data_IF_172552543649
#
_entry.id   IF_172552543649
#
_cell.length_a   1.000
_cell.length_b   1.000
_cell.length_c   1.000
_cell.angle_alpha   90.00
_cell.angle_beta   90.00
_cell.angle_gamma   90.00
#
_symmetry.space_group_name_H-M   'P 1'
#
loop_
_entity.id
_entity.type
_entity.pdbx_description
1 polymer ?
#
# COMPACT_ATOMS: atom_id res chain seq x y z
N UNK A 1 -8.17 0.05 -15.65
CA UNK A 1 -7.53 0.28 -14.36
C UNK A 1 -8.40 -0.22 -13.73
N UNK A 2 -7.90 -1.41 -12.89
CA UNK A 2 -8.34 -2.65 -11.66
C UNK A 2 -6.30 -2.74 -10.85
N UNK A 3 -6.95 -3.68 -9.81
CA UNK A 3 -5.94 -4.16 -9.33
C UNK A 3 -5.49 -5.72 -9.76
N UNK A 4 -4.14 -6.15 -9.58
CA UNK A 4 -3.81 -7.09 -9.75
C UNK A 4 -3.39 -7.97 -8.28
N UNK A 5 -3.55 -8.77 -7.93
CA UNK A 5 -3.35 -9.90 -7.25
C UNK A 5 -1.69 -9.85 -6.64
N UNK A 6 -1.26 -9.88 -7.55
CA UNK A 6 0.50 -9.74 -7.36
C UNK A 6 1.33 -8.54 -6.92
N UNK A 7 0.20 -7.66 -6.86
CA UNK A 7 0.63 -6.01 -6.85
C UNK A 7 0.30 -5.88 -5.33
N UNK A 8 -0.10 -6.76 -4.46
CA UNK A 8 -1.22 -6.35 -3.31
C UNK A 8 -0.35 -7.48 -2.67
N UNK A 9 -0.99 -6.96 -1.07
CA UNK A 9 0.16 -7.89 0.03
C UNK A 9 -1.12 -9.56 0.35
N UNK A 10 -0.90 -10.21 0.52
CA UNK A 10 -1.50 -11.54 0.61
C UNK A 10 -2.82 -11.86 1.48
N UNK A 11 -2.91 -10.91 2.38
CA UNK A 11 -4.17 -10.92 3.18
C UNK A 11 -4.54 -9.86 2.60
N UNK A 12 -4.99 -9.22 1.22
CA UNK A 12 -6.05 -8.22 0.71
C UNK A 12 -6.95 -9.36 0.00
N UNK A 13 -8.25 -8.96 -0.51
CA UNK A 13 -9.01 -9.64 -1.35
C UNK A 13 -9.67 -8.70 -1.91
N UNK A 14 -9.98 -8.54 -3.20
CA UNK A 14 -10.60 -7.36 -4.22
C UNK A 14 -11.59 -8.19 -4.97
N UNK A 15 -12.58 -7.84 -5.40
CA UNK A 15 -13.56 -8.45 -5.78
C UNK A 15 -13.31 -7.61 -7.62
N UNK A 16 -14.02 -8.23 -8.82
CA UNK A 16 -14.31 -7.53 -10.16
C UNK A 16 -14.88 -6.13 -9.58
N UNK A 17 -15.85 -5.82 -8.88
CA UNK A 17 -16.42 -4.45 -8.76
C UNK A 17 -15.48 -3.62 -7.89
N UNK A 18 -14.26 -3.85 -7.61
CA UNK A 18 -13.16 -2.91 -7.06
C UNK A 18 -13.39 -2.57 -5.80
N UNK A 19 -14.11 -3.49 -4.76
CA UNK A 19 -14.23 -3.78 -3.65
C UNK A 19 -13.24 -4.36 -3.07
N UNK A 20 -12.50 -3.67 -1.76
CA UNK A 20 -11.33 -4.13 -1.30
C UNK A 20 -11.69 -4.83 0.16
N UNK A 21 -10.95 -5.40 1.01
CA UNK A 21 -11.44 -5.83 2.21
C UNK A 21 -9.70 -6.55 2.57
N UNK A 22 -9.72 -6.68 4.26
CA UNK A 22 -8.36 -7.40 4.45
C UNK A 22 -9.00 -8.56 5.29
N UNK A 23 -7.96 -9.84 5.72
CA UNK A 23 -8.03 -11.02 6.59
C UNK A 23 -8.05 -10.05 7.89
N UNK A 24 -9.09 -10.12 8.31
CA UNK A 24 -9.26 -9.60 9.56
C UNK A 24 -9.52 -10.24 11.22
N UNK A 25 -8.85 -11.67 10.75
CA UNK A 25 -9.30 -12.88 11.53
C UNK A 25 -7.95 -13.29 12.03
N UNK A 26 -7.98 -13.16 13.24
CA UNK A 26 -6.43 -13.42 14.01
C UNK A 26 -5.51 -12.56 14.22
N UNK A 27 -4.18 -12.88 13.72
CA UNK A 27 -2.72 -12.37 13.86
C UNK A 27 -3.35 -11.58 12.67
N UNK A 28 -3.36 -11.56 11.55
CA UNK A 28 -4.20 -10.50 10.50
C UNK A 28 -4.67 -9.51 10.50
N UNK A 29 -5.62 -9.06 11.97
CA UNK A 29 -6.34 -7.97 12.26
C UNK A 29 -5.41 -6.82 13.13
N UNK A 30 -4.08 -7.41 13.00
CA UNK A 30 -3.21 -6.45 13.51
C UNK A 30 -2.30 -5.83 12.29
N UNK A 31 -2.12 -6.74 11.06
CA UNK A 31 -1.49 -6.31 10.32
C UNK A 31 -2.27 -5.13 9.10
N UNK A 32 -1.50 -4.37 8.53
CA UNK A 32 -1.89 -3.77 7.34
C UNK A 32 -1.71 -4.63 6.13
N UNK A 33 -3.01 -4.26 5.56
CA UNK A 33 -3.34 -4.51 3.68
C UNK A 33 -2.64 -3.33 3.01
N UNK A 34 -1.77 -3.71 1.76
CA UNK A 34 -1.66 -2.78 1.03
C UNK A 34 -2.11 -3.49 -0.46
N UNK A 35 -2.32 -2.25 -1.57
CA UNK A 35 -2.25 -2.77 -2.54
C UNK A 35 -2.20 -1.28 -3.56
N UNK A 36 -1.30 -1.55 -4.93
CA UNK A 36 -1.34 -0.93 -5.85
C UNK A 36 -2.33 -0.92 -6.79
N UNK A 37 -2.57 -0.02 -7.53
CA UNK A 37 -3.42 -0.05 -8.81
C UNK A 37 -2.66 -0.55 -10.34
N UNK A 38 -3.07 -1.31 -11.10
CA UNK A 38 -2.23 -1.65 -12.18
C UNK A 38 -2.20 -1.01 -13.51
N UNK A 39 -2.29 0.46 -13.24
CA UNK A 39 -2.46 1.68 -14.13
C UNK A 39 -1.66 2.90 -13.49
N UNK A 40 -1.16 3.62 -13.84
CA UNK A 40 -0.54 5.02 -13.38
C UNK A 40 -0.25 5.86 -14.14
N UNK A 41 -0.26 7.32 -14.14
CA UNK A 41 0.11 7.99 -14.81
C UNK A 41 1.17 8.79 -14.62
N UNK A 42 1.99 9.35 -16.21
CA UNK A 42 3.54 10.33 -15.83
C UNK A 42 3.12 11.58 -16.26
N UNK A 43 1.86 12.22 -16.69
CA UNK A 43 1.41 13.01 -16.93
C UNK A 43 0.37 13.24 -16.46
N UNK A 44 -0.21 14.99 -16.92
CA UNK A 44 -1.65 15.06 -17.35
C UNK A 44 -2.21 15.01 -15.55
N UNK A 45 -3.44 15.26 -15.29
CA UNK A 45 -4.65 15.37 -14.86
C UNK A 45 -5.73 14.22 -13.94
N UNK A 46 -5.47 13.70 -13.13
CA UNK A 46 -6.40 12.08 -13.07
C UNK A 46 -6.97 12.14 -11.65
N UNK A 47 -8.24 11.92 -11.07
CA UNK A 47 -8.96 11.73 -10.24
C UNK A 47 -9.38 9.82 -9.97
N UNK A 48 -9.50 9.54 -9.04
CA UNK A 48 -9.41 8.27 -8.22
C UNK A 48 -10.04 8.50 -6.86
N UNK A 49 -11.41 7.65 -6.14
CA UNK A 49 -12.05 8.08 -5.35
C UNK A 49 -11.50 6.46 -4.45
N UNK A 50 -12.06 6.58 -3.29
CA UNK A 50 -12.22 5.58 -2.18
C UNK A 50 -13.35 5.63 -1.28
N UNK A 51 -13.93 4.80 -1.15
CA UNK A 51 -15.50 5.05 0.15
C UNK A 51 -14.70 4.10 0.85
N UNK A 52 -15.15 3.94 1.89
CA UNK A 52 -15.35 3.40 3.29
C UNK A 52 -16.33 2.76 3.61
N UNK A 53 -17.20 1.24 3.26
CA UNK A 53 -18.03 0.50 3.52
C UNK A 53 -18.23 0.26 4.81
N UNK A 54 -17.33 -0.28 4.80
CA UNK A 54 -17.63 -1.22 6.57
C UNK A 54 -16.33 -0.61 7.77
N UNK A 55 -16.21 -1.23 8.54
CA UNK A 55 -15.56 -0.98 10.11
C UNK A 55 -15.27 -2.53 10.47
N UNK A 56 -14.08 -2.99 10.56
CA UNK A 56 -13.93 -3.84 11.17
C UNK A 56 -14.23 -3.66 12.86
N UNK A 57 -14.99 -4.28 13.87
CA UNK A 57 -15.20 -4.73 15.30
C UNK A 57 -13.66 -4.83 15.85
N UNK A 58 -13.60 -3.81 16.76
CA UNK A 58 -12.39 -4.04 18.06
C UNK A 58 -11.47 -4.07 17.31
N UNK A 59 -10.54 -3.04 15.85
CA UNK A 59 -9.61 -3.60 15.02
C UNK A 59 -9.05 -1.96 15.36
N UNK A 60 -7.81 -1.42 15.12
CA UNK A 60 -7.56 -0.27 14.76
C UNK A 60 -7.87 0.05 13.30
N UNK A 61 -8.51 1.15 13.30
CA UNK A 61 -8.39 1.53 11.79
C UNK A 61 -7.63 2.72 10.84
N UNK A 62 -7.12 1.84 10.26
CA UNK A 62 -5.80 2.56 9.62
C UNK A 62 -6.49 2.81 8.22
N UNK A 63 -6.17 4.08 7.19
CA UNK A 63 -6.42 4.22 6.21
C UNK A 63 -5.29 5.29 5.79
N UNK A 64 -4.34 5.28 4.47
CA UNK A 64 -3.38 5.57 3.91
C UNK A 64 -3.93 5.83 2.50
N UNK A 65 -3.68 6.94 1.41
CA UNK A 65 -4.37 6.79 0.09
C UNK A 65 -3.36 7.54 -0.34
N UNK A 66 -2.72 7.44 -1.35
CA UNK A 66 -1.64 8.41 -2.33
C UNK A 66 -1.51 7.47 -3.71
N UNK A 67 -0.05 7.92 -4.21
CA UNK A 67 0.51 7.55 -5.26
C UNK A 67 1.98 6.56 -4.40
N UNK A 68 2.90 5.50 -5.21
CA UNK A 68 3.79 4.39 -5.35
C UNK A 68 4.70 4.73 -6.99
N UNK A 69 5.92 4.52 -6.63
CA UNK A 69 6.35 4.05 -8.34
C UNK A 69 6.15 2.32 -8.44
N UNK A 70 5.97 1.56 -9.39
CA UNK A 70 6.17 0.43 -9.33
C UNK A 70 7.62 -0.18 -8.49
N UNK A 71 6.71 -1.69 -8.59
CA UNK A 71 7.90 -2.19 -7.42
C UNK A 71 8.49 -1.62 -5.94
N UNK A 72 7.90 -0.63 -5.76
CA UNK A 72 7.95 -0.20 -4.40
C UNK A 72 6.98 -0.90 -3.16
N UNK A 73 7.12 -0.12 -2.06
CA UNK A 73 6.71 -0.37 -0.81
C UNK A 73 5.19 -0.50 -1.02
N UNK A 74 4.26 -1.40 -0.61
CA UNK A 74 2.54 -1.04 -0.46
C UNK A 74 2.30 -0.47 0.67
N UNK A 75 3.13 -0.51 1.54
CA UNK A 75 2.72 0.05 2.96
C UNK A 75 3.32 1.86 2.60
N UNK A 76 2.08 2.57 2.27
CA UNK A 76 2.19 4.16 2.10
C UNK A 76 3.21 4.43 3.33
N UNK A 77 3.60 5.49 3.51
CA UNK A 77 4.18 6.15 4.88
C UNK A 77 5.16 5.30 5.69
N UNK A 78 5.65 3.86 5.33
CA UNK A 78 6.88 3.23 5.85
C UNK A 78 8.26 3.83 6.09
N UNK A 79 8.39 4.99 5.09
CA UNK A 79 10.09 5.79 4.98
C UNK A 79 10.13 5.65 4.15
N UNK A 80 9.89 4.58 2.72
CA UNK A 80 10.35 4.94 1.16
C UNK A 80 10.02 5.73 0.76
N UNK A 81 10.85 6.46 0.12
CA UNK A 81 10.81 7.61 -0.89
C UNK A 81 10.63 7.20 -1.92
N UNK A 82 9.93 6.47 -2.21
CA UNK A 82 9.15 6.02 -3.57
C UNK A 82 7.73 6.51 -3.52
N UNK A 83 6.99 6.34 -2.51
CA UNK A 83 6.21 6.79 -1.79
C UNK A 83 5.11 8.36 -1.61
N UNK A 84 4.05 8.49 -1.80
CA UNK A 84 3.76 9.50 -0.98
C UNK A 84 2.00 9.72 -1.04
N UNK A 85 1.49 10.65 -0.20
CA UNK A 85 0.22 10.37 0.24
C UNK A 85 -0.41 10.95 1.89
N UNK A 86 -1.05 10.29 1.72
CA UNK A 86 -2.67 10.98 2.88
C UNK A 86 -2.66 9.80 3.93
N UNK A 87 -2.96 10.20 5.15
CA UNK A 87 -3.72 9.47 6.27
C UNK A 87 -4.91 10.38 6.86
N UNK A 88 -5.14 8.92 7.45
CA UNK A 88 -7.05 9.28 7.92
C UNK A 88 -7.45 10.50 8.65
N UNK A 89 -6.17 10.68 9.29
CA UNK A 89 -6.34 11.58 10.47
C UNK A 89 -5.68 13.27 9.47
N UNK A 90 -5.44 13.04 8.17
CA UNK A 90 -5.20 14.49 7.28
C UNK A 90 -3.32 14.60 7.17
N UNK A 91 -2.91 13.72 7.63
CA UNK A 91 -1.67 14.27 7.78
C UNK A 91 -0.76 13.62 6.62
N UNK A 92 -0.11 15.09 5.56
CA UNK A 92 0.34 14.07 4.60
C UNK A 92 1.96 13.62 4.84
N UNK A 93 1.81 12.62 4.54
CA UNK A 93 3.50 12.10 4.59
C UNK A 93 4.53 11.62 3.54
N UNK A 94 5.61 11.91 3.39
CA UNK A 94 6.95 12.05 2.50
C UNK A 94 7.91 11.64 2.76
N UNK A 95 8.69 11.30 2.03
CA UNK A 95 10.21 10.35 2.57
C UNK A 95 11.16 11.02 1.52
N UNK A 96 12.08 11.47 1.99
CA UNK A 96 13.64 11.99 1.26
C UNK A 96 14.28 10.96 0.79
N UNK A 97 15.10 10.62 -0.04
CA UNK A 97 16.57 9.54 -0.57
C UNK A 97 17.16 10.14 0.13
N UNK A 98 17.90 9.20 0.40
CA UNK A 98 18.96 9.62 1.61
C UNK A 98 18.55 9.58 2.77
N UNK A 99 17.56 9.86 3.38
CA UNK A 99 17.18 10.14 4.76
C UNK A 99 16.60 8.69 4.99
N UNK A 100 17.29 7.75 5.17
CA UNK A 100 16.46 6.49 6.02
C UNK A 100 15.99 6.69 7.33
N UNK A 101 14.78 6.31 6.90
CA UNK A 101 13.82 6.72 8.47
C UNK A 101 13.35 7.67 8.75
N UNK A 102 13.36 8.68 7.76
CA UNK A 102 12.93 10.41 8.13
C UNK A 102 11.65 10.36 7.36
N UNK A 103 10.53 9.86 7.92
CA UNK A 103 9.09 10.06 7.27
C UNK A 103 8.94 11.30 7.87
N UNK A 104 8.91 12.28 6.81
CA UNK A 104 8.13 13.67 6.88
C UNK A 104 6.61 13.99 7.06
N UNK A 105 5.86 14.43 8.19
CA UNK A 105 4.85 14.57 8.08
C UNK A 105 4.28 16.29 8.34
N UNK A 106 3.16 16.23 7.65
CA UNK A 106 2.18 17.68 8.34
C UNK A 106 0.72 17.13 7.81
N UNK A 107 0.60 18.32 9.19
CA UNK A 107 -0.98 18.38 8.88
C UNK A 107 -1.68 19.05 7.44
N UNK A 108 -2.21 18.46 6.29
CA UNK A 108 -2.79 19.10 5.17
C UNK A 108 -3.84 19.06 4.70
N UNK A 109 -5.04 18.39 5.37
CA UNK A 109 -6.32 18.48 5.18
C UNK A 109 -6.72 17.92 6.35
N UNK A 110 -8.18 18.17 6.01
CA UNK A 110 -9.40 18.13 7.23
C UNK A 110 -8.82 16.35 7.56
N UNK A 111 -9.84 15.61 8.62
CA UNK A 111 -9.25 14.00 8.97
C UNK A 111 -10.35 13.79 8.06
N UNK A 112 -10.66 12.37 7.30
CA UNK A 112 -11.53 11.76 6.84
C UNK A 112 -12.59 11.58 7.95
N UNK A 113 -13.53 11.78 7.55
CA UNK A 113 -14.69 11.17 8.23
C UNK A 113 -15.30 10.04 8.13
N UNK A 114 -15.93 9.26 9.16
CA UNK A 114 -16.50 8.11 8.83
C UNK A 114 -17.62 7.80 7.13
N UNK A 115 -17.36 6.73 6.60
CA UNK A 115 -17.75 6.66 5.32
C UNK A 115 -17.39 7.65 4.38
N UNK A 116 -16.91 8.30 4.25
CA UNK A 116 -16.56 9.07 3.13
C UNK A 116 -15.84 8.96 2.51
N UNK A 117 -16.12 9.98 1.06
CA UNK A 117 -15.90 9.32 -0.06
C UNK A 117 -14.75 10.32 -0.32
N UNK A 118 -13.23 9.69 -0.41
CA UNK A 118 -12.24 10.46 -0.49
C UNK A 118 -11.70 10.43 -2.03
N UNK A 119 -12.02 11.56 -2.84
CA UNK A 119 -11.19 11.95 -4.03
C UNK A 119 -9.63 12.05 -4.02
N UNK A 120 -8.58 11.72 -4.51
CA UNK A 120 -7.62 11.58 -4.84
C UNK A 120 -6.75 12.62 -6.39
N UNK A 121 -6.75 13.80 -6.31
CA UNK A 121 -6.83 14.40 -7.84
C UNK A 121 -5.42 14.22 -7.96
N UNK A 122 -4.57 14.05 -9.35
CA UNK A 122 -3.00 13.85 -9.02
C UNK A 122 -3.03 14.79 -10.21
N UNK A 123 -2.33 15.81 -10.31
CA UNK A 123 -2.22 16.82 -10.86
C UNK A 123 -0.50 17.06 -11.27
N UNK A 124 -0.58 16.42 -12.53
CA UNK A 124 1.05 16.35 -12.87
C UNK A 124 1.32 16.88 -14.28
N UNK A 125 0.18 17.87 -14.84
CA UNK A 125 0.25 18.78 -15.68
C UNK A 125 1.12 20.32 -15.73
N UNK A 126 2.22 20.07 -16.39
CA UNK A 126 3.02 21.01 -15.80
C UNK A 126 2.53 22.54 -16.26
N UNK A 127 1.48 22.59 -16.93
CA UNK A 127 0.62 23.53 -17.47
C UNK A 127 0.12 24.07 -16.38
N UNK A 128 -0.85 23.11 -15.34
CA UNK A 128 -1.61 24.01 -13.78
C UNK A 128 -0.55 24.55 -13.12
N UNK A 129 -1.29 25.59 -12.71
CA UNK A 129 -1.01 26.62 -11.59
C UNK A 129 -0.75 25.79 -10.50
N UNK A 130 -1.15 24.28 -9.91
CA UNK A 130 -0.55 23.64 -8.95
C UNK A 130 0.10 22.49 -9.41
N UNK A 131 0.78 22.50 -10.36
CA UNK A 131 1.39 21.70 -11.08
C UNK A 131 2.48 20.51 -10.50
N UNK A 132 2.63 19.27 -10.28
CA UNK A 132 3.07 18.01 -9.35
C UNK A 132 2.36 18.03 -8.16
N UNK A 133 0.99 18.62 -8.27
CA UNK A 133 0.92 18.17 -6.21
C UNK A 133 -0.02 16.91 -6.72
N UNK A 134 -0.64 16.63 -5.36
CA UNK A 134 -1.32 15.50 -4.63
C UNK A 134 -2.58 16.39 -3.93
N UNK A 135 -3.98 16.57 -4.76
CA UNK A 135 -5.16 16.83 -3.97
C UNK A 135 -6.01 16.08 -3.52
N UNK A 136 -6.13 16.52 -1.85
CA UNK A 136 -7.47 15.57 -1.43
C UNK A 136 -8.60 16.51 -1.23
N UNK A 137 -9.51 15.39 -1.74
CA UNK A 137 -11.75 15.88 -1.14
C UNK A 137 -11.87 14.83 -0.73
N UNK A 138 -12.74 15.40 0.16
CA UNK A 138 -13.38 14.55 1.05
C UNK A 138 -15.43 14.85 0.80
N UNK A 139 -15.74 13.96 0.19
CA UNK A 139 -17.66 14.24 -0.51
C UNK A 139 -17.63 15.53 -1.61
N UNK A 140 -16.48 15.46 -2.02
CA UNK A 140 -16.73 16.51 -3.15
C UNK A 140 -16.18 17.57 -2.98
N UNK A 141 -15.67 18.03 -1.91
CA UNK A 141 -15.18 19.12 -1.35
C UNK A 141 -13.59 19.24 -0.88
N UNK A 142 -12.67 19.98 -1.42
CA UNK A 142 -11.61 20.34 -1.06
C UNK A 142 -11.01 20.23 0.26
N UNK A 143 -10.33 19.37 0.32
CA UNK A 143 -9.92 19.10 1.93
C UNK A 143 -9.02 19.56 2.62
N UNK A 144 -8.11 20.65 2.37
CA UNK A 144 -7.09 21.27 2.26
C UNK A 144 -6.27 21.55 0.77
N UNK A 145 -5.04 22.23 1.34
CA UNK A 145 -4.30 23.10 0.17
C UNK A 145 -3.65 21.85 -0.82
N UNK A 146 -3.18 22.00 -2.30
CA UNK A 146 -2.12 20.69 -2.65
C UNK A 146 -1.38 20.86 -2.27
N UNK A 147 -0.66 19.36 -2.15
CA UNK A 147 0.62 18.93 -1.26
C UNK A 147 1.63 18.60 -2.47
N UNK A 148 2.76 19.20 -2.10
CA UNK A 148 4.03 18.84 -3.32
C UNK A 148 3.73 17.40 -3.55
N UNK A 149 4.60 16.99 -4.81
CA UNK A 149 4.88 15.59 -5.31
C UNK A 149 6.49 15.94 -4.83
N UNK A 150 7.37 15.29 -4.18
CA UNK A 150 8.59 15.76 -4.19
C UNK A 150 9.45 15.27 -6.11
N UNK A 151 10.42 15.57 -6.05
CA UNK A 151 11.36 16.38 -7.49
C UNK A 151 11.53 14.32 -7.78
N UNK A 152 11.78 13.58 -6.61
CA UNK A 152 12.76 12.61 -7.48
C UNK A 152 11.38 11.88 -7.97
N UNK A 153 10.03 12.05 -7.73
CA UNK A 153 8.71 11.59 -8.15
C UNK A 153 8.69 12.05 -9.85
N UNK A 154 8.41 13.12 -10.27
CA UNK A 154 7.82 13.83 -11.05
C UNK A 154 8.56 13.44 -12.01
N UNK A 155 7.61 13.39 -13.49
CA UNK A 155 8.32 12.72 -14.60
C UNK A 155 8.12 10.78 -14.76
N UNK A 156 7.94 10.46 -13.49
CA UNK A 156 7.88 9.14 -13.15
C UNK A 156 6.46 8.63 -13.54
N UNK A 157 6.31 7.33 -13.52
CA UNK A 157 4.25 7.04 -13.47
C UNK A 157 4.27 6.66 -12.15
N UNK A 158 3.29 7.57 -11.82
CA UNK A 158 2.47 7.30 -10.71
C UNK A 158 1.07 6.56 -10.16
N UNK A 159 1.42 5.37 -9.42
CA UNK A 159 0.21 4.40 -9.72
C UNK A 159 -0.48 4.70 -8.16
N UNK A 160 -1.96 4.79 -8.00
CA UNK A 160 -2.70 4.94 -7.02
C UNK A 160 -2.05 3.42 -5.94
N UNK A 161 -1.71 3.97 -4.78
CA UNK A 161 -1.61 3.21 -3.50
C UNK A 161 -2.57 3.54 -2.61
N UNK A 162 -3.05 1.67 -2.21
CA UNK A 162 -4.02 2.15 -0.57
C UNK A 162 -3.68 1.10 0.21
N UNK A 163 -3.15 1.90 1.45
CA UNK A 163 -3.19 0.90 2.62
C UNK A 163 -3.77 1.30 3.64
N UNK A 164 -4.34 0.27 4.23
CA UNK A 164 -5.67 -0.08 4.96
C UNK A 164 -5.59 -1.25 6.37
N UNK A 165 -6.35 -1.01 7.79
CA UNK A 165 -6.40 -2.05 8.52
C UNK A 165 -7.75 -2.04 8.77
N UNK A 166 -8.57 -3.28 9.14
CA UNK A 166 -10.02 -2.89 9.73
C UNK A 166 -10.75 -2.00 8.78
N UNK A 167 -10.84 -2.16 7.49
CA UNK A 167 -11.65 -1.01 6.95
C UNK A 167 -12.12 -2.30 5.47
N UNK A 168 -13.32 -1.87 5.30
CA UNK A 168 -13.63 -2.47 3.97
C UNK A 168 -13.72 -1.10 3.06
N UNK A 169 -13.56 -1.19 1.67
CA UNK A 169 -13.21 -0.13 1.12
C UNK A 169 -14.39 0.11 -0.77
N UNK A 170 -14.54 0.79 -1.46
CA UNK A 170 -14.97 1.18 -2.14
C UNK A 170 -13.85 1.78 -3.21
N UNK A 171 -13.37 1.14 -4.59
CA UNK A 171 -12.26 1.99 -5.53
C UNK A 171 -12.54 2.03 -6.66
N UNK A 172 -13.16 3.65 -6.95
CA UNK A 172 -13.30 4.02 -7.89
C UNK A 172 -12.29 4.49 -8.86
N UNK A 173 -12.07 4.34 -9.83
CA UNK A 173 -11.00 4.59 -11.02
C UNK A 173 -11.82 5.24 -12.42
N UNK A 174 -13.04 5.70 -12.26
CA UNK A 174 -14.06 5.44 -12.94
C UNK A 174 -14.94 5.27 -14.11
N UNK A 175 -14.97 3.61 -13.52
CA UNK A 175 -15.31 2.83 -15.00
C UNK A 175 -17.12 3.68 -15.29
N UNK A 176 -17.04 3.93 -16.46
CA UNK A 176 -17.73 4.49 -16.85
C UNK A 176 -18.50 5.94 -16.77
N UNK A 177 -16.88 6.36 -16.64
CA UNK A 177 -16.34 7.98 -16.46
C UNK A 177 -17.30 8.61 -15.04
N UNK A 178 -17.94 7.92 -14.68
CA UNK A 178 -18.60 8.09 -13.31
C UNK A 178 -17.52 8.88 -12.00
N UNK A 179 -17.82 9.68 -11.28
CA UNK A 179 -17.57 10.02 -9.80
C UNK A 179 -18.38 9.54 -9.08
N UNK A 180 -18.01 9.11 -7.99
CA UNK A 180 -18.99 9.08 -6.37
C UNK A 180 -19.72 10.34 -6.09
N UNK A 181 -18.82 10.93 -5.88
CA UNK A 181 -19.11 12.45 -5.78
C UNK A 181 -18.32 13.41 -6.82
N UNK A 182 -19.35 14.31 -7.46
CA UNK A 182 -19.09 15.42 -8.22
C UNK A 182 -17.99 16.70 -7.51
N UNK A 183 -16.80 16.79 -8.32
CA UNK A 183 -16.21 17.90 -8.11
C UNK A 183 -16.82 19.37 -8.46
N UNK A 184 -16.42 20.49 -7.87
CA UNK A 184 -16.88 22.15 -8.23
C UNK A 184 -16.42 21.80 -9.49
N UNK A 185 -15.73 21.53 -10.33
CA UNK A 185 -14.96 21.37 -11.71
C UNK A 185 -15.02 20.18 -12.62
N UNK A 186 -14.60 19.93 -13.74
CA UNK A 186 -14.60 18.84 -14.57
C UNK A 186 -12.95 18.58 -14.20
N UNK A 187 -12.80 17.14 -14.69
CA UNK A 187 -11.80 16.31 -14.00
C UNK A 187 -11.68 15.03 -14.76
N UNK A 188 -10.43 14.49 -15.38
CA UNK A 188 -11.06 13.38 -15.95
C UNK A 188 -10.62 12.44 -14.77
N UNK A 189 -11.38 10.80 -14.99
CA UNK A 189 -11.00 9.81 -13.41
C UNK A 189 -9.48 9.13 -14.36
N UNK A 190 -9.30 8.34 -13.57
CA UNK A 190 -7.99 7.74 -13.81
C UNK A 190 -8.17 6.37 -15.22
N UNK A 191 -9.41 6.00 -14.55
CA UNK A 191 -10.01 4.64 -16.20
C UNK A 191 -9.90 5.24 -17.61
N UNK A 192 -9.71 6.55 -17.68
CA UNK A 192 -9.94 7.59 -18.74
C UNK A 192 -8.20 7.95 -18.60
N UNK A 193 -7.31 7.56 -18.08
CA UNK A 193 -5.76 8.11 -18.68
C UNK A 193 -5.57 8.52 -20.30
N UNK A 194 -5.31 9.51 -20.43
CA UNK A 194 -4.36 9.27 -22.15
C UNK A 194 -3.46 8.74 -21.98
N UNK A 195 -3.76 8.01 -23.84
CA UNK A 195 -2.88 6.85 -24.14
C UNK A 195 -1.14 7.16 -23.93
N UNK A 196 -1.20 8.16 -24.21
CA UNK A 196 0.53 9.26 -23.82
C UNK A 196 0.74 9.70 -22.36
N UNK A 197 -0.26 9.16 -21.49
CA UNK A 197 -0.02 9.15 -20.23
C UNK A 197 0.16 7.79 -19.66
N UNK A 198 -0.49 7.15 -20.00
CA UNK A 198 -0.71 6.02 -19.82
C UNK A 198 0.62 4.91 -19.10
N UNK A 199 0.53 4.50 -18.21
CA UNK A 199 1.74 3.57 -17.64
C UNK A 199 1.05 1.81 -17.52
N UNK A 200 1.38 0.97 -17.29
CA UNK A 200 0.58 -0.14 -17.32
C UNK A 200 1.79 -0.97 -15.87
N UNK A 201 1.46 -1.53 -14.85
CA UNK A 201 2.53 -1.68 -14.41
C UNK A 201 3.45 -2.75 -14.62
N UNK A 202 4.55 -2.49 -14.62
CA UNK A 202 5.48 -3.90 -14.93
C UNK A 202 5.58 -4.91 -14.42
N UNK A 203 4.70 -5.21 -13.52
CA UNK A 203 4.15 -6.79 -12.80
C UNK A 203 3.25 -7.32 -13.50
N UNK A 204 3.78 -8.57 -13.89
CA UNK A 204 2.83 -9.24 -14.34
C UNK A 204 2.06 -10.54 -13.81
N UNK A 205 0.55 -10.55 -13.84
CA UNK A 205 0.54 -12.09 -13.30
C UNK A 205 0.46 -12.88 -13.99
N UNK A 206 1.55 -14.14 -14.01
CA UNK A 206 1.79 -15.30 -14.52
C UNK A 206 0.50 -16.08 -14.20
N UNK A 207 0.24 -17.34 -15.52
CA UNK A 207 -1.06 -18.38 -15.21
C UNK A 207 -0.68 -19.37 -14.39
N UNK A 208 0.55 -19.64 -14.05
CA UNK A 208 1.32 -20.30 -13.62
C UNK A 208 1.96 -20.19 -12.26
N UNK A 209 1.63 -20.18 -11.16
CA UNK A 209 2.49 -20.13 -9.95
C UNK A 209 3.60 -21.35 -9.54
N UNK A 210 4.98 -20.71 -8.94
CA UNK A 210 5.80 -21.65 -8.64
C UNK A 210 5.74 -21.68 -7.20
N UNK A 211 5.67 -22.44 -6.30
CA UNK A 211 5.47 -22.78 -4.92
C UNK A 211 7.28 -23.22 -5.02
N UNK A 212 8.24 -22.30 -4.27
CA UNK A 212 9.21 -22.50 -3.96
C UNK A 212 9.82 -22.88 -2.50
N UNK A 213 10.02 -23.81 -1.80
CA UNK A 213 10.40 -24.17 -0.55
C UNK A 213 11.74 -24.73 -0.66
N UNK A 214 12.76 -23.61 -0.20
CA UNK A 214 14.31 -23.45 0.45
C UNK A 214 14.19 -24.74 1.48
N UNK A 215 15.08 -24.85 1.57
CA UNK A 215 15.62 -25.87 2.55
C UNK A 215 16.76 -25.93 3.01
N UNK A 216 17.48 -25.89 3.97
CA UNK A 216 18.22 -25.15 4.67
C UNK A 216 18.59 -25.41 6.14
N UNK A 217 20.13 -26.19 6.44
CA UNK A 217 20.15 -26.04 7.92
C UNK A 217 20.42 -25.44 8.52
N UNK A 218 20.31 -25.35 10.09
CA UNK A 218 20.16 -24.02 11.20
C UNK A 218 21.43 -23.28 10.84
N UNK A 219 21.18 -21.90 10.86
CA UNK A 219 22.17 -20.94 11.22
C UNK A 219 23.18 -21.03 10.42
N UNK A 220 23.60 -22.25 9.02
CA UNK A 220 23.97 -22.50 7.97
C UNK A 220 23.61 -21.06 6.47
N UNK A 221 23.43 -19.83 6.98
CA UNK A 221 23.26 -18.71 6.05
C UNK A 221 21.69 -19.27 5.21
N UNK A 222 21.00 -20.21 5.25
CA UNK A 222 19.73 -20.14 4.99
C UNK A 222 19.22 -18.75 4.49
N UNK A 223 19.35 -17.43 5.03
CA UNK A 223 18.58 -16.29 4.80
C UNK A 223 19.11 -15.76 3.83
N UNK A 224 20.38 -15.95 3.37
CA UNK A 224 21.61 -15.23 2.23
C UNK A 224 21.05 -16.36 1.12
N UNK A 225 20.96 -17.71 1.37
CA UNK A 225 20.65 -18.56 -0.02
C UNK A 225 18.88 -17.85 -0.45
N UNK A 226 18.10 -17.51 0.10
CA UNK A 226 16.73 -17.21 -0.13
C UNK A 226 16.92 -16.03 -0.66
N UNK A 227 17.83 -15.03 -0.09
CA UNK A 227 18.05 -13.51 -0.56
C UNK A 227 18.99 -14.01 -2.08
N UNK A 228 20.02 -14.47 -2.29
CA UNK A 228 20.33 -15.09 -3.07
C UNK A 228 19.27 -15.08 -4.88
N UNK A 229 18.19 -16.46 -4.41
CA UNK A 229 17.16 -16.75 -5.39
C UNK A 229 16.44 -15.45 -5.66
N UNK A 230 16.01 -14.88 -4.95
CA UNK A 230 15.60 -13.57 -5.31
C UNK A 230 15.88 -12.45 -6.24
N UNK A 231 17.29 -12.60 -5.92
CA UNK A 231 17.55 -11.79 -6.79
C UNK A 231 17.66 -11.57 -8.18
N UNK A 232 17.38 -10.44 -8.92
CA UNK A 232 16.80 -10.54 -9.81
C UNK A 232 15.27 -11.48 -10.39
N UNK A 233 14.98 -11.62 -9.42
CA UNK A 233 13.64 -12.62 -9.31
C UNK A 233 12.33 -11.58 -8.46
N UNK A 234 11.88 -10.48 -9.34
CA UNK A 234 10.52 -9.77 -8.63
C UNK A 234 9.87 -10.65 -8.61
N UNK A 235 9.34 -11.77 -9.32
CA UNK A 235 7.90 -11.80 -9.43
C UNK A 235 8.03 -13.27 -8.01
N UNK A 236 8.64 -13.70 -7.50
CA UNK A 236 9.38 -14.08 -6.14
C UNK A 236 8.60 -13.49 -4.62
N UNK A 237 7.57 -13.75 -4.04
CA UNK A 237 6.90 -13.26 -2.73
C UNK A 237 6.96 -14.58 -1.64
N UNK A 238 7.98 -14.08 -1.02
CA UNK A 238 8.49 -14.72 0.18
C UNK A 238 7.82 -14.27 1.23
N UNK A 239 6.98 -16.14 1.36
CA UNK A 239 5.93 -15.83 3.35
C UNK A 239 7.02 -16.88 4.11
N UNK A 240 8.13 -16.20 4.67
CA UNK A 240 8.87 -16.32 5.75
C UNK A 240 8.75 -15.38 7.55
N UNK A 241 9.33 -16.30 8.27
CA UNK A 241 9.26 -15.46 9.37
C UNK A 241 9.89 -14.05 9.44
N UNK A 242 10.73 -14.33 8.62
CA UNK A 242 11.26 -12.29 8.27
C UNK A 242 10.77 -11.63 7.67
N UNK A 243 10.04 -11.97 6.88
CA UNK A 243 8.88 -11.25 5.67
C UNK A 243 8.04 -10.75 7.02
N UNK A 244 7.24 -11.92 7.60
CA UNK A 244 5.94 -11.53 8.69
C UNK A 244 7.03 -10.58 9.55
N UNK A 245 8.10 -10.88 10.49
CA UNK A 245 8.58 -9.91 11.13
C UNK A 245 8.53 -8.19 10.45
N UNK A 246 9.00 -8.50 9.25
CA UNK A 246 8.92 -6.87 8.34
C UNK A 246 7.52 -6.27 8.60
N UNK A 247 6.68 -7.19 8.07
CA UNK A 247 5.48 -6.84 7.54
C UNK A 247 4.78 -6.43 9.64
N UNK A 248 5.06 -7.22 10.06
CA UNK A 248 4.86 -6.32 11.90
C UNK A 248 5.41 -5.15 11.86
N UNK A 249 6.37 -4.98 11.47
CA UNK A 249 7.24 -3.43 11.79
C UNK A 249 6.69 -2.55 10.97
N UNK A 250 6.11 -2.94 9.69
CA UNK A 250 5.52 -1.79 8.69
C UNK A 250 4.05 -1.50 9.27
N UNK A 251 3.52 -2.46 9.84
CA UNK A 251 2.08 -2.34 10.52
C UNK A 251 2.41 -1.94 11.93
N UNK A 252 3.76 -0.63 12.67
CA UNK A 252 3.49 -0.49 13.53
C UNK A 252 3.59 -1.03 15.02
N UNK A 253 3.97 -2.12 14.80
CA UNK A 253 4.52 -3.32 15.70
C UNK A 253 6.14 -3.36 15.81
N UNK A 254 6.34 -3.51 17.16
CA UNK A 254 7.71 -3.09 17.69
C UNK A 254 8.22 -3.84 18.65
N UNK A 255 9.39 -5.13 18.25
CA UNK A 255 9.67 -5.79 19.59
C UNK A 255 9.60 -5.44 20.69
N UNK A 256 8.90 -5.83 21.59
CA UNK A 256 8.88 -5.27 23.47
C UNK A 256 10.30 -5.90 23.61
N UNK A 257 10.66 -6.75 23.69
CA UNK A 257 12.30 -7.21 23.72
C UNK A 257 13.51 -7.12 22.96
N UNK A 258 14.58 -6.93 23.66
CA UNK A 258 15.89 -7.00 22.87
C UNK A 258 15.98 -8.33 22.63
N UNK A 259 16.93 -8.91 21.49
CA UNK A 259 17.33 -10.18 21.44
C UNK A 259 18.24 -10.85 22.21
N UNK A 260 17.29 -11.60 23.03
CA UNK A 260 18.47 -12.97 23.82
C UNK A 260 19.58 -13.66 23.41
N UNK A 261 20.28 -14.26 23.73
CA UNK A 261 21.42 -15.23 23.85
C UNK A 261 20.71 -16.48 22.79
N UNK A 262 19.26 -16.89 23.26
CA UNK A 262 18.73 -17.97 22.48
C UNK A 262 17.64 -17.68 21.30
N UNK A 263 18.36 -16.61 20.81
CA UNK A 263 17.79 -16.06 19.37
C UNK A 263 18.34 -16.77 18.12
N UNK A 264 17.63 -17.82 17.25
CA UNK A 264 18.39 -18.00 15.97
C UNK A 264 18.30 -16.88 15.10
N UNK A 265 19.41 -17.11 14.23
CA UNK A 265 18.99 -15.90 13.33
C UNK A 265 18.67 -16.24 12.05
N UNK A 266 18.26 -17.73 11.75
CA UNK A 266 17.31 -18.64 10.66
C UNK A 266 15.59 -18.41 10.86
N UNK A 267 15.58 -17.89 13.00
CA UNK A 267 13.63 -17.88 13.30
C UNK A 267 14.00 -16.64 14.09
N UNK A 268 13.23 -15.45 13.36
CA UNK A 268 13.63 -14.52 14.64
C UNK A 268 11.93 -14.11 15.12
N UNK A 269 12.69 -13.81 16.39
CA UNK A 269 11.45 -13.37 17.26
C UNK A 269 10.74 -12.50 16.97
N UNK A 270 9.35 -12.03 16.99
CA UNK A 270 8.33 -11.12 16.89
C UNK A 270 8.33 -10.38 18.27
N UNK A 271 8.22 -10.98 19.07
CA UNK A 271 7.96 -10.67 20.56
C UNK A 271 7.22 -9.25 20.61
N UNK A 272 6.15 -9.07 19.75
CA UNK A 272 5.02 -7.69 19.30
C UNK A 272 4.38 -7.26 20.52
N UNK A 273 4.45 -8.57 21.50
CA UNK A 273 3.14 -8.18 22.33
C UNK A 273 1.77 -8.96 21.91
N UNK A 274 1.63 -9.69 21.13
CA UNK A 274 0.22 -10.09 20.58
C UNK A 274 0.85 -11.59 20.62
N UNK A 275 -0.47 -12.07 21.28
CA UNK A 275 -0.15 -13.31 21.72
C UNK A 275 -0.27 -14.71 20.07
N UNK A 276 -1.33 -14.35 19.80
CA UNK A 276 -0.99 -14.98 18.45
C UNK A 276 -0.35 -14.66 17.29
N UNK A 277 0.95 -13.00 17.03
CA UNK A 277 1.57 -13.47 16.26
C UNK A 277 2.59 -14.07 16.73
N UNK A 278 3.05 -13.50 17.91
CA UNK A 278 4.39 -14.01 18.82
C UNK A 278 4.76 -16.12 18.75
N UNK A 279 3.23 -16.33 18.95
CA UNK A 279 3.30 -17.85 18.75
C UNK A 279 3.00 -18.28 17.75
N UNK A 280 2.99 -17.70 16.51
CA UNK A 280 3.25 -17.76 15.10
C UNK A 280 1.46 -18.62 14.29
N UNK A 281 0.62 -18.52 15.12
CA UNK A 281 -1.02 -18.75 14.85
C UNK A 281 -0.95 -17.95 12.90
N UNK A 282 -0.45 -17.02 12.77
CA UNK A 282 -0.27 -16.66 11.49
C UNK A 282 -0.20 -17.92 10.42
N UNK A 283 0.98 -18.90 10.52
CA UNK A 283 1.42 -19.38 9.74
C UNK A 283 0.31 -20.62 8.38
N UNK A 284 -0.66 -20.77 9.77
CA UNK A 284 -1.31 -21.76 8.96
C UNK A 284 -2.70 -20.51 7.84
N UNK A 285 -3.20 -19.77 8.39
CA UNK A 285 -3.85 -19.05 7.38
C UNK A 285 -2.74 -18.55 5.86
N UNK A 286 -1.53 -18.15 6.72
CA UNK A 286 -0.55 -17.82 5.06
C UNK A 286 -0.57 -19.22 4.46
N UNK A 287 -0.49 -20.13 5.08
CA UNK A 287 -0.36 -21.48 4.38
C UNK A 287 -1.79 -21.53 3.23
N UNK A 288 -2.87 -21.12 3.78
CA UNK A 288 -4.40 -21.64 2.82
C UNK A 288 -4.24 -20.38 1.75
N UNK A 289 -3.66 -19.01 2.46
CA UNK A 289 -3.63 -18.27 1.19
C UNK A 289 -2.47 -18.28 0.14
N UNK A 290 -2.33 -18.85 0.47
CA UNK A 290 -0.92 -19.53 -0.81
C UNK A 290 -1.33 -20.70 -1.92
N UNK A 291 -2.32 -21.31 -1.35
CA UNK A 291 -2.67 -22.85 -2.18
C UNK A 291 -3.55 -21.93 -3.04
#
# INVERSE_FOLDING_TARGET
>A
VGFDVVDATPNVFFSSTGVLSALSQGPFSQLLAGVRANTGAKAGRYLFEVQVLEFAPKTQLELRIGVSLANSSLFLGDGSPESVGFGRDGTYFVAEPGQLGCLHRKEASRPMGPRSIVGVLMNLDPASRAANTLSLFLDGERAGPPQPIPSHLRGKALFPTITFRGLSLAVNFGRGATQLRPLPFVCTMLAQVAQAHHEPTPIKTQEQRELVVPVGLPDSGFFDCVRRLREGRTELVELGDREVARWCHRSGLRPKRDRDASHSRDRPDLATGVAALDGRAWREPLLTLAQ
#
